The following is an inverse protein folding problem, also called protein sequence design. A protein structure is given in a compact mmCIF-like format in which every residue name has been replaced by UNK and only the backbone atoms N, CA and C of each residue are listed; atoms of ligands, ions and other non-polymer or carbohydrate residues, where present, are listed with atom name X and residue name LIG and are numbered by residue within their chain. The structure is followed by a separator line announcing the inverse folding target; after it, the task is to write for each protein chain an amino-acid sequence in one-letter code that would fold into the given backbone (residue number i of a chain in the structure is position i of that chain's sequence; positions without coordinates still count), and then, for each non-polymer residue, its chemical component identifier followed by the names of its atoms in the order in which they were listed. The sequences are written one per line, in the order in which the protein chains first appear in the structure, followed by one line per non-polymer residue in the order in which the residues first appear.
data_IF_038652819944
#
_entry.id   IF_038652819944
#
_cell.length_a   1.000
_cell.length_b   1.000
_cell.length_c   1.000
_cell.angle_alpha   90.00
_cell.angle_beta   90.00
_cell.angle_gamma   90.00
#
_symmetry.space_group_name_H-M   'P 1'
#
loop_
_entity.id
_entity.type
_entity.pdbx_description
1 polymer ?
#
# COMPACT_ATOMS: atom_id res chain seq x y z
N UNK A 1 -38.26 -9.75 17.06
CA UNK A 1 -37.35 -10.66 16.38
C UNK A 1 -36.36 -10.14 15.16
N UNK A 2 -34.93 -9.60 15.59
CA UNK A 2 -34.22 -8.93 14.87
C UNK A 2 -33.98 -9.85 13.62
N UNK A 3 -34.20 -9.01 12.43
CA UNK A 3 -33.67 -10.26 11.36
C UNK A 3 -32.34 -10.23 10.99
N UNK A 4 -31.53 -11.93 11.48
CA UNK A 4 -30.26 -11.70 11.52
C UNK A 4 -29.92 -11.34 9.51
N UNK A 5 -30.64 -11.52 8.64
CA UNK A 5 -30.27 -11.39 7.25
C UNK A 5 -30.53 -9.29 6.75
N UNK A 6 -30.94 -8.67 8.03
CA UNK A 6 -30.75 -7.61 8.29
C UNK A 6 -29.07 -6.91 7.97
N UNK A 7 -28.54 -7.69 9.06
CA UNK A 7 -27.09 -7.46 8.68
C UNK A 7 -26.18 -7.38 7.65
N UNK A 8 -26.76 -8.29 6.73
CA UNK A 8 -25.89 -8.46 5.36
C UNK A 8 -26.43 -7.75 4.55
N UNK A 9 -27.57 -7.01 4.43
CA UNK A 9 -27.88 -5.60 4.21
C UNK A 9 -27.23 -4.51 4.21
N UNK A 10 -26.35 -4.57 5.57
CA UNK A 10 -25.24 -3.22 6.09
C UNK A 10 -23.68 -3.84 5.28
N UNK A 11 -23.62 -4.82 4.98
CA UNK A 11 -22.34 -5.40 4.50
C UNK A 11 -22.08 -5.39 3.07
N UNK A 12 -23.82 -4.95 2.12
CA UNK A 12 -23.39 -4.95 0.40
C UNK A 12 -22.70 -3.94 0.09
N UNK A 13 -21.44 -4.53 -0.69
CA UNK A 13 -20.66 -3.75 -1.70
C UNK A 13 -20.94 -2.48 -2.09
N UNK A 14 -20.76 -1.64 -1.65
CA UNK A 14 -21.15 -0.33 -2.56
C UNK A 14 -21.84 0.77 -1.53
N UNK A 15 -22.41 1.08 -0.41
CA UNK A 15 -22.26 1.99 0.41
C UNK A 15 -21.53 2.39 0.98
N UNK A 16 -20.76 2.32 1.04
CA UNK A 16 -19.37 3.18 1.70
C UNK A 16 -18.63 4.12 0.57
N UNK A 17 -18.85 5.61 1.01
CA UNK A 17 -18.46 6.64 0.21
C UNK A 17 -16.42 6.64 0.20
N UNK A 18 -16.25 5.63 1.36
CA UNK A 18 -15.24 5.47 2.01
C UNK A 18 -14.06 4.86 0.51
N UNK A 19 -12.87 4.84 0.56
CA UNK A 19 -12.51 3.71 -0.53
C UNK A 19 -11.68 2.79 0.69
N UNK A 20 -12.06 1.56 0.14
CA UNK A 20 -11.87 0.04 1.19
C UNK A 20 -11.48 -1.01 0.54
N UNK A 21 -10.26 -1.99 0.90
CA UNK A 21 -10.10 -2.93 0.20
C UNK A 21 -9.69 -4.06 1.37
N UNK A 22 -9.57 -5.29 0.87
CA UNK A 22 -9.41 -6.39 1.81
C UNK A 22 -7.84 -7.34 1.34
N UNK A 23 -7.06 -7.55 2.60
CA UNK A 23 -6.10 -7.86 2.59
C UNK A 23 -6.10 -9.31 3.64
N UNK A 24 -4.78 -10.48 2.24
CA UNK A 24 -5.33 -11.55 3.32
C UNK A 24 -4.42 -11.43 4.62
N UNK A 25 -5.11 -11.91 5.56
CA UNK A 25 -4.67 -11.91 6.93
C UNK A 25 -5.05 -13.35 7.54
N UNK A 26 -3.90 -14.08 7.96
CA UNK A 26 -3.52 -15.62 8.04
C UNK A 26 -4.21 -15.35 9.76
N UNK A 27 -5.70 -15.71 10.24
CA UNK A 27 -6.03 -15.61 11.23
C UNK A 27 -7.40 -17.17 11.51
N UNK A 28 -7.33 -17.44 12.31
CA UNK A 28 -8.47 -18.99 12.89
C UNK A 28 -9.94 -18.38 12.46
N UNK A 29 -10.04 -17.00 12.61
CA UNK A 29 -11.70 -16.88 12.57
C UNK A 29 -11.86 -16.65 10.54
N UNK A 30 -10.78 -16.55 9.73
CA UNK A 30 -11.07 -16.16 8.24
C UNK A 30 -9.55 -15.56 7.76
N UNK A 31 -9.90 -15.63 6.56
CA UNK A 31 -8.35 -15.43 5.68
C UNK A 31 -8.33 -14.05 5.21
N UNK A 32 -9.31 -12.98 5.50
CA UNK A 32 -9.22 -11.38 4.92
C UNK A 32 -9.54 -10.83 5.70
N UNK A 33 -8.74 -9.53 6.00
CA UNK A 33 -9.10 -8.29 6.82
C UNK A 33 -9.16 -7.16 6.09
N UNK A 34 -10.37 -6.23 6.34
CA UNK A 34 -10.73 -5.24 5.66
C UNK A 34 -10.12 -4.36 6.09
N UNK A 35 -9.37 -3.32 5.49
CA UNK A 35 -8.79 -2.13 5.29
C UNK A 35 -9.41 -1.12 4.96
N UNK A 36 -9.19 0.16 5.23
CA UNK A 36 -10.17 1.50 4.44
C UNK A 36 -9.30 2.40 5.04
N UNK A 37 -10.02 4.19 4.04
CA UNK A 37 -9.47 5.21 3.96
C UNK A 37 -7.50 4.94 3.97
N UNK A 38 -6.68 5.81 4.36
CA UNK A 38 -5.06 5.75 4.33
C UNK A 38 -4.52 4.76 4.03
N UNK A 39 -4.96 3.86 5.07
CA UNK A 39 -4.78 2.24 4.94
C UNK A 39 -4.67 1.58 3.33
N UNK A 40 -5.34 2.04 2.72
CA UNK A 40 -5.87 1.51 1.11
C UNK A 40 -4.71 1.73 0.53
N UNK A 41 -4.78 3.23 0.42
CA UNK A 41 -3.53 4.23 -0.33
C UNK A 41 -2.26 3.49 0.02
N UNK A 42 -2.23 3.22 1.04
CA UNK A 42 -0.71 2.71 1.73
C UNK A 42 -0.41 1.58 1.28
N UNK A 43 -1.46 0.54 1.31
CA UNK A 43 -1.36 -0.86 0.75
C UNK A 43 -1.60 -0.55 -0.98
N UNK A 44 -2.10 0.03 -1.46
CA UNK A 44 -1.52 -0.13 -3.27
C UNK A 44 -0.57 0.56 -3.27
N UNK A 45 0.34 1.23 -2.81
CA UNK A 45 1.88 2.01 -3.09
C UNK A 45 2.58 1.26 -2.71
N UNK A 46 2.62 0.17 -1.67
CA UNK A 46 3.24 -1.32 -1.45
C UNK A 46 3.64 -1.83 -2.46
N UNK A 47 2.13 -2.63 -2.81
CA UNK A 47 1.86 -3.68 -4.65
C UNK A 47 2.84 -3.08 -5.49
N UNK A 48 2.03 -1.74 -6.00
CA UNK A 48 3.17 -1.05 -6.83
C UNK A 48 4.69 -0.96 -6.90
N UNK A 49 4.99 -0.71 -6.27
CA UNK A 49 6.41 -0.43 -5.62
C UNK A 49 7.16 -1.67 -5.36
N UNK A 50 6.31 -3.01 -4.84
CA UNK A 50 7.44 -3.93 -4.43
C UNK A 50 6.92 -5.05 -5.87
N UNK A 51 5.99 -4.97 -6.62
CA UNK A 51 5.81 -5.98 -7.74
C UNK A 51 6.91 -5.43 -8.99
N UNK A 52 7.24 -6.75 -9.58
CA UNK A 52 8.00 -6.46 -10.69
C UNK A 52 7.26 -5.89 -11.90
N UNK A 53 8.08 -4.68 -12.49
CA UNK A 53 7.11 -4.88 -13.51
C UNK A 53 7.29 -5.91 -14.55
N UNK A 54 6.38 -5.70 -14.97
CA UNK A 54 5.63 -7.34 -16.22
C UNK A 54 5.52 -8.59 -15.27
N UNK A 55 5.12 -8.29 -14.17
CA UNK A 55 5.21 -9.53 -13.92
C UNK A 55 3.48 -9.86 -14.14
N UNK A 56 3.00 -8.95 -13.77
CA UNK A 56 1.19 -8.93 -13.73
C UNK A 56 0.72 -9.49 -15.72
N UNK A 57 0.29 -10.48 -15.83
CA UNK A 57 -0.08 -10.88 -17.05
C UNK A 57 -1.09 -10.21 -17.98
N UNK A 58 -2.00 -9.43 -17.02
CA UNK A 58 -3.10 -8.55 -17.77
C UNK A 58 -2.67 -7.18 -17.94
N UNK A 59 -1.56 -6.88 -17.24
CA UNK A 59 -1.16 -5.92 -17.24
C UNK A 59 0.55 -5.44 -17.37
N UNK A 60 1.46 -5.92 -18.24
CA UNK A 60 2.91 -5.73 -18.20
C UNK A 60 3.55 -4.57 -18.00
N UNK A 61 2.54 -3.02 -17.55
CA UNK A 61 3.23 -2.18 -17.29
C UNK A 61 3.06 -1.88 -15.71
N UNK A 62 2.25 -2.72 -15.12
CA UNK A 62 1.79 -2.99 -13.96
C UNK A 62 3.31 -2.88 -12.89
N UNK A 63 3.51 -2.01 -11.83
CA UNK A 63 4.50 -2.49 -10.95
C UNK A 63 5.84 -1.33 -10.61
N UNK A 64 6.99 -1.89 -10.64
CA UNK A 64 8.01 -0.89 -10.73
C UNK A 64 9.47 -1.91 -10.16
N UNK A 65 10.47 -1.82 -10.72
CA UNK A 65 11.71 -2.18 -10.47
C UNK A 65 12.25 -1.56 -10.15
N UNK A 66 11.68 -1.04 -8.75
CA UNK A 66 12.84 -0.16 -7.63
C UNK A 66 13.59 -1.24 -6.63
N UNK A 67 13.41 -2.77 -6.76
CA UNK A 67 14.16 -3.48 -6.45
C UNK A 67 15.41 -3.40 -6.74
N UNK A 68 15.85 -3.26 -8.58
CA UNK A 68 17.09 -2.73 -8.88
C UNK A 68 18.07 -1.89 -8.67
N UNK A 69 17.67 -0.64 -7.48
CA UNK A 69 18.60 0.36 -7.25
C UNK A 69 18.80 0.01 -5.79
N UNK A 70 18.34 -1.16 -5.03
CA UNK A 70 18.68 -0.51 -3.57
C UNK A 70 20.59 -1.46 -3.26
N UNK A 71 21.19 -1.67 -4.64
CA UNK A 71 22.84 -1.62 -4.38
C UNK A 71 23.45 -0.03 -5.01
N UNK A 72 22.26 0.49 -6.09
CA UNK A 72 23.00 1.59 -6.77
C UNK A 72 23.44 2.67 -5.73
N UNK A 73 24.63 3.02 -5.85
CA UNK A 73 25.22 3.92 -5.27
C UNK A 73 24.25 5.51 -5.67
N UNK A 74 24.11 6.02 -4.56
CA UNK A 74 23.34 7.56 -4.16
C UNK A 74 23.95 8.17 -5.41
N UNK A 75 23.43 8.85 -6.12
CA UNK A 75 23.12 10.31 -7.21
C UNK A 75 24.09 11.60 -6.44
N UNK A 76 24.67 12.08 -6.95
CA UNK A 76 25.40 13.34 -6.45
C UNK A 76 24.49 14.29 -5.73
N UNK A 77 22.60 14.17 -6.18
CA UNK A 77 21.94 15.30 -5.87
C UNK A 77 21.65 14.57 -4.58
N UNK A 78 21.63 13.26 -4.24
CA UNK A 78 20.93 12.55 -3.04
C UNK A 78 21.86 12.73 -1.61
N UNK A 79 23.17 12.77 -2.36
CA UNK A 79 24.17 13.14 -1.32
C UNK A 79 24.00 14.22 -1.14
N UNK A 80 24.37 15.10 -1.65
CA UNK A 80 24.04 17.03 -1.48
C UNK A 80 22.92 17.01 -0.61
N UNK A 81 21.74 16.41 -1.10
CA UNK A 81 20.30 16.77 -0.16
C UNK A 81 20.56 16.21 1.19
N UNK A 82 20.95 14.55 1.57
CA UNK A 82 21.07 14.09 3.10
C UNK A 82 22.34 15.17 3.67
N UNK A 83 23.41 15.80 3.07
CA UNK A 83 24.19 16.81 3.76
C UNK A 83 23.70 17.68 4.22
N UNK A 84 22.45 18.66 3.50
CA UNK A 84 21.80 19.89 3.53
C UNK A 84 20.96 19.14 5.00
N UNK A 85 20.03 18.54 4.75
CA UNK A 85 19.04 17.80 6.10
C UNK A 85 19.97 17.76 7.50
N UNK A 86 20.82 16.99 7.41
CA UNK A 86 22.13 16.57 8.54
C UNK A 86 22.34 17.99 9.52
N UNK A 87 22.97 18.93 8.32
CA UNK A 87 23.53 20.39 8.71
C UNK A 87 22.20 21.53 9.57
N UNK A 88 21.13 20.70 9.31
CA UNK A 88 20.12 21.42 9.92
C UNK A 88 19.53 21.15 11.00
N UNK A 89 19.97 19.91 11.38
CA UNK A 89 19.36 19.28 12.53
C UNK A 89 20.27 19.18 13.35
N UNK A 90 21.67 19.75 13.24
CA UNK A 90 22.55 20.09 14.07
C UNK A 90 22.97 21.64 15.13
N UNK A 91 21.86 22.54 14.48
CA UNK A 91 21.46 24.10 14.42
C UNK A 91 20.34 24.11 15.82
N UNK A 92 20.08 22.88 17.04
CA UNK A 92 19.05 22.92 17.72
C UNK A 92 20.53 22.72 19.24
#
# INVERSE_FOLDING_TARGET
MANILERFVKSTRGTDVQPHDYIPYISSIGDFKRIRNIDVILNSWNNILLTPLGSYIADPNFGSNLFKLIFEPADSGTVEAKLFTSSQEIRY
#
